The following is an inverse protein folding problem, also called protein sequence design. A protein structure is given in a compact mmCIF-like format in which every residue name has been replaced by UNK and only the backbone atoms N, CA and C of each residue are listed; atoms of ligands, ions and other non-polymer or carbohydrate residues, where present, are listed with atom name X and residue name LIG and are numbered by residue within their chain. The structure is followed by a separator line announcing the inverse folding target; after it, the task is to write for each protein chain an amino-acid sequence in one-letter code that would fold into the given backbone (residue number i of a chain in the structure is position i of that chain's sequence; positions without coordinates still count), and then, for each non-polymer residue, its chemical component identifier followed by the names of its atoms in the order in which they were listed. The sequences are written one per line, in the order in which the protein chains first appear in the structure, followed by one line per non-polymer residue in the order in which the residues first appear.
data_IF_691042986694
#
_entry.id   IF_691042986694
#
_cell.length_a   1.000
_cell.length_b   1.000
_cell.length_c   1.000
_cell.angle_alpha   90.00
_cell.angle_beta   90.00
_cell.angle_gamma   90.00
#
_symmetry.space_group_name_H-M   'P 1'
#
loop_
_entity.id
_entity.type
_entity.pdbx_description
1 polymer ?
#
# COMPACT_ATOMS: atom_id res chain seq x y z
N UNK A 1 0.55 9.90 2.56
CA UNK A 1 0.25 8.81 4.11
C UNK A 1 0.93 7.17 3.36
N UNK A 2 2.09 6.38 3.99
CA UNK A 2 1.78 4.71 4.15
C UNK A 2 1.36 4.31 4.90
N UNK A 3 0.98 3.21 3.89
CA UNK A 3 -0.36 2.28 4.93
C UNK A 3 0.04 0.92 4.26
N UNK A 4 -0.40 -0.30 5.57
CA UNK A 4 -0.01 -1.80 5.05
C UNK A 4 -1.38 -2.31 4.90
N UNK A 5 -0.99 -3.27 4.25
CA UNK A 5 -2.52 -4.16 3.18
C UNK A 5 -3.27 -4.54 4.19
N UNK A 6 -2.32 -5.41 4.88
CA UNK A 6 -2.90 -6.58 6.22
C UNK A 6 -3.51 -6.17 6.82
N UNK A 7 -3.82 -4.74 7.36
CA UNK A 7 -4.43 -4.02 8.89
C UNK A 7 -5.13 -2.73 8.84
N UNK A 8 -6.66 -2.85 8.68
CA UNK A 8 -7.47 -1.88 8.49
C UNK A 8 -7.62 -1.37 9.59
N UNK A 9 -7.25 -1.25 10.56
CA UNK A 9 -7.39 -0.33 11.80
C UNK A 9 -6.81 0.89 11.47
N UNK A 10 -4.96 0.13 11.41
CA UNK A 10 -4.12 1.45 11.36
C UNK A 10 -4.50 2.09 10.09
N UNK A 11 -5.04 1.71 9.16
CA UNK A 11 -5.01 2.37 7.69
C UNK A 11 -6.37 3.63 8.35
N UNK A 12 -7.17 3.32 9.07
CA UNK A 12 -7.54 4.16 9.41
C UNK A 12 -7.29 5.55 9.98
N UNK A 13 -6.36 5.43 10.99
CA UNK A 13 -5.55 5.95 11.92
C UNK A 13 -4.50 7.17 10.63
N UNK A 14 -4.01 6.19 9.66
CA UNK A 14 -3.17 6.76 9.25
C UNK A 14 -3.78 7.99 8.33
N UNK A 15 -4.51 7.78 7.59
CA UNK A 15 -5.25 8.35 6.09
C UNK A 15 -6.29 9.82 7.49
N UNK A 16 -6.48 9.23 8.38
CA UNK A 16 -7.48 10.26 9.42
C UNK A 16 -6.49 11.29 9.54
N UNK A 17 -5.37 10.95 10.18
CA UNK A 17 -4.38 12.07 10.47
C UNK A 17 -3.55 13.10 9.16
N UNK A 18 -3.58 12.06 7.58
CA UNK A 18 -3.35 12.96 6.74
C UNK A 18 -4.43 13.58 6.31
N UNK A 19 -5.68 13.30 6.53
CA UNK A 19 -7.33 14.06 6.36
C UNK A 19 -6.92 15.39 7.00
N UNK A 20 -6.63 14.93 8.69
CA UNK A 20 -6.55 16.41 9.27
C UNK A 20 -5.46 17.38 8.93
N UNK A 21 -4.21 17.01 8.72
CA UNK A 21 -3.38 17.71 7.74
C UNK A 21 -3.43 18.48 6.38
N UNK A 22 -4.69 17.64 5.51
CA UNK A 22 -4.96 17.45 4.44
C UNK A 22 -6.11 17.52 3.95
N UNK A 23 -7.50 18.55 4.67
CA UNK A 23 -8.66 17.98 4.23
C UNK A 23 -9.16 18.35 2.64
N UNK A 24 -8.54 18.46 1.73
CA UNK A 24 -8.54 18.46 0.49
C UNK A 24 -8.15 18.05 0.02
N UNK A 25 -7.31 17.06 0.19
CA UNK A 25 -6.32 15.58 -0.04
C UNK A 25 -6.05 16.10 -1.66
N UNK A 26 -5.42 17.30 -2.12
CA UNK A 26 -4.83 18.27 -3.17
C UNK A 26 -3.52 17.56 -3.14
N UNK A 27 -2.72 17.09 -1.59
CA UNK A 27 -1.17 16.79 -1.60
C UNK A 27 -0.88 15.52 -1.00
N UNK A 28 -1.94 14.93 -0.95
CA UNK A 28 -2.11 13.59 -0.10
C UNK A 28 -2.09 12.12 -1.02
N UNK A 29 -1.35 12.23 -1.31
CA UNK A 29 -0.89 10.39 -1.88
C UNK A 29 -0.80 9.21 -1.28
N UNK A 30 -1.77 8.62 -1.08
CA UNK A 30 -1.93 6.91 -0.41
C UNK A 30 -1.15 5.78 -0.83
N UNK A 31 -0.06 5.17 -0.40
CA UNK A 31 0.88 4.46 -1.04
C UNK A 31 0.50 2.92 0.28
N UNK A 32 -0.67 1.77 -0.38
CA UNK A 32 -0.23 0.96 0.35
C UNK A 32 0.52 -0.28 0.32
N UNK A 33 1.56 -0.93 0.79
CA UNK A 33 2.40 -1.54 1.62
C UNK A 33 2.31 -3.00 1.69
N UNK A 34 3.46 -3.88 1.46
CA UNK A 34 3.11 -4.97 1.89
C UNK A 34 2.09 -5.81 1.71
N UNK A 35 1.58 -5.90 0.22
CA UNK A 35 0.16 -6.57 -0.34
C UNK A 35 0.57 -8.12 -0.57
N UNK A 36 2.01 -8.30 -0.24
CA UNK A 36 2.56 -9.89 -0.14
C UNK A 36 2.11 -10.43 1.18
N UNK A 37 1.56 -9.74 2.22
CA UNK A 37 1.41 -10.23 3.30
C UNK A 37 -0.11 -10.12 3.92
N UNK A 38 -0.89 -9.71 2.55
CA UNK A 38 -3.01 -9.99 2.65
C UNK A 38 -3.07 -11.12 2.65
N UNK A 39 -4.04 -11.81 3.71
CA UNK A 39 -4.04 -12.78 4.02
C UNK A 39 -5.50 -13.30 2.80
N UNK A 40 -5.67 -14.90 2.81
CA UNK A 40 -6.67 -15.21 1.57
C UNK A 40 -7.66 -14.87 2.51
N UNK A 41 -8.85 -14.36 1.10
CA UNK A 41 -9.89 -13.51 1.59
C UNK A 41 -9.89 -12.23 1.80
N UNK A 42 -9.31 -11.82 2.17
CA UNK A 42 -8.82 -10.25 2.80
C UNK A 42 -8.28 -9.48 1.57
N UNK A 43 -8.15 -10.10 -0.09
CA UNK A 43 -7.72 -9.39 -0.98
C UNK A 43 -8.65 -8.28 -1.61
N UNK A 44 -10.03 -9.52 -1.90
CA UNK A 44 -10.76 -8.24 -2.16
C UNK A 44 -11.14 -6.71 -1.71
N UNK A 45 -11.64 -6.91 -0.31
CA UNK A 45 -11.14 -5.41 0.52
C UNK A 45 -9.42 -4.37 0.11
N UNK A 46 -8.72 -4.84 0.45
CA UNK A 46 -7.85 -4.47 -0.57
C UNK A 46 -7.77 -4.17 -1.90
N UNK A 47 -8.14 -4.58 -2.78
CA UNK A 47 -8.27 -4.52 -4.26
C UNK A 47 -9.05 -3.46 -4.60
N UNK A 48 -10.97 -3.57 -3.14
CA UNK A 48 -11.50 -1.80 -3.28
C UNK A 48 -10.72 -1.17 -2.90
N UNK A 49 -10.36 -0.56 -2.04
CA UNK A 49 -9.49 -0.12 -1.27
C UNK A 49 -8.78 1.01 -2.40
N UNK A 50 -7.83 0.03 -3.42
CA UNK A 50 -6.94 0.30 -4.55
C UNK A 50 -7.86 0.62 -5.40
N UNK A 51 -8.66 0.71 -5.94
CA UNK A 51 -9.65 0.90 -6.73
C UNK A 51 -10.44 2.29 -6.44
N UNK A 52 -10.53 3.06 -5.12
CA UNK A 52 -10.86 3.97 -4.50
C UNK A 52 -12.26 3.87 -4.58
N UNK A 53 -12.54 2.36 -4.24
CA UNK A 53 -14.43 2.47 -3.64
C UNK A 53 -14.40 2.33 -2.27
N UNK A 54 -13.87 2.24 -1.61
CA UNK A 54 -13.99 2.18 -0.26
C UNK A 54 -13.98 3.05 0.62
N UNK A 55 -12.53 3.91 0.33
CA UNK A 55 -12.79 5.51 1.27
C UNK A 55 -12.10 6.31 -0.07
N UNK A 56 -12.36 6.79 -0.57
CA UNK A 56 -12.04 8.00 -1.45
C UNK A 56 -10.68 9.27 -1.67
N UNK A 57 -10.40 8.96 -2.05
CA UNK A 57 -8.35 10.01 -2.33
C UNK A 57 -8.81 10.62 -3.65
N UNK A 58 -8.23 11.59 -3.49
CA UNK A 58 -8.01 12.64 -4.82
C UNK A 58 -7.38 12.20 -5.23
N UNK A 59 -6.02 11.98 -4.86
CA UNK A 59 -5.06 11.33 -5.76
C UNK A 59 -4.80 10.39 -5.90
N UNK A 60 -5.55 9.30 -5.89
CA UNK A 60 -5.78 7.90 -5.51
C UNK A 60 -5.36 6.90 -4.73
N UNK A 61 -5.31 5.70 -4.95
CA UNK A 61 -4.26 4.90 -4.07
C UNK A 61 -2.77 3.99 -5.08
N UNK A 62 -2.22 4.09 -4.58
CA UNK A 62 -0.84 3.21 -5.26
C UNK A 62 -0.33 1.87 -4.39
N UNK A 63 -0.07 0.68 -5.11
CA UNK A 63 0.33 -0.20 -4.09
C UNK A 63 1.71 -0.50 -4.64
N UNK A 64 2.90 -0.80 -4.10
CA UNK A 64 3.83 -1.07 -3.77
C UNK A 64 4.49 -3.09 -3.40
N UNK A 65 5.30 -3.12 -3.94
CA UNK A 65 5.72 -4.34 -3.11
C UNK A 65 7.18 -4.09 -2.62
N UNK A 66 7.44 -3.99 -1.64
CA UNK A 66 8.72 -3.63 -1.34
C UNK A 66 9.61 -4.75 -1.41
N UNK A 67 10.93 -4.90 -1.05
CA UNK A 67 11.49 -6.34 -0.64
C UNK A 67 11.36 -6.83 0.95
N UNK A 68 10.92 -8.01 1.20
CA UNK A 68 10.99 -8.32 2.40
C UNK A 68 12.27 -8.54 3.04
N UNK A 69 11.65 -8.62 4.64
CA UNK A 69 12.91 -8.70 5.58
C UNK A 69 13.92 -9.56 4.75
N UNK A 70 13.19 -10.93 4.12
CA UNK A 70 14.30 -12.55 4.06
C UNK A 70 14.96 -11.90 2.92
N UNK A 71 14.86 -10.71 1.84
CA UNK A 71 15.66 -10.59 0.89
C UNK A 71 16.58 -9.45 1.27
N UNK A 72 16.06 -8.69 2.07
CA UNK A 72 16.94 -7.99 2.77
C UNK A 72 18.50 -8.36 3.85
N UNK A 73 18.35 -9.26 4.48
CA UNK A 73 19.29 -10.40 4.59
C UNK A 73 19.57 -11.25 3.63
N UNK A 74 19.38 -11.17 2.41
CA UNK A 74 20.14 -12.44 1.26
C UNK A 74 20.54 -11.05 0.91
N UNK A 75 21.06 -9.73 0.58
CA UNK A 75 21.29 -8.38 -0.09
C UNK A 75 20.99 -8.34 -1.63
N UNK A 76 19.59 -8.87 -1.49
CA UNK A 76 18.79 -8.57 -2.96
C UNK A 76 18.89 -7.35 -3.42
N UNK A 77 19.63 -7.09 -4.45
CA UNK A 77 19.77 -5.25 -5.38
C UNK A 77 18.42 -5.17 -5.62
N UNK A 78 18.78 -3.64 -5.77
CA UNK A 78 16.96 -2.36 -6.21
C UNK A 78 16.44 -3.25 -7.57
N UNK A 79 17.50 -3.51 -8.33
CA UNK A 79 17.07 -3.77 -9.65
C UNK A 79 16.11 -5.04 -9.43
N UNK A 80 16.98 -6.10 -8.80
CA UNK A 80 16.00 -7.59 -8.43
C UNK A 80 14.55 -7.11 -7.44
N UNK A 81 14.63 -6.70 -6.56
CA UNK A 81 13.39 -5.68 -5.72
C UNK A 81 12.49 -5.17 -7.06
N UNK A 82 12.57 -4.20 -8.09
CA UNK A 82 11.85 -3.84 -8.85
C UNK A 82 11.62 -5.09 -10.08
N UNK A 83 12.39 -5.65 -10.38
CA UNK A 83 11.88 -7.25 -11.13
C UNK A 83 10.62 -8.32 -10.47
N UNK A 84 11.15 -8.22 -9.16
CA UNK A 84 10.63 -8.83 -8.03
C UNK A 84 9.22 -8.48 -8.04
N UNK A 85 8.77 -7.09 -7.90
CA UNK A 85 7.49 -6.45 -7.90
C UNK A 85 6.87 -6.44 -9.35
N UNK A 86 7.26 -5.97 -10.59
CA UNK A 86 6.88 -6.59 -11.80
C UNK A 86 6.27 -7.69 -11.55
N UNK A 87 7.04 -8.80 -11.60
CA UNK A 87 6.43 -10.37 -11.65
C UNK A 87 5.66 -10.31 -10.49
N UNK A 88 5.08 -9.50 -9.40
CA UNK A 88 3.81 -9.80 -8.55
C UNK A 88 2.74 -9.39 -8.90
N UNK A 89 2.79 -8.43 -9.68
CA UNK A 89 1.39 -7.36 -10.26
C UNK A 89 1.23 -7.95 -11.76
N UNK A 90 2.26 -8.01 -12.33
CA UNK A 90 1.92 -8.23 -13.92
C UNK A 90 1.68 -9.75 -13.83
#
# INVERSE_FOLDING_TARGET
AVVPANVDMHNTEILQAAQEADPNGTRTIAVVTKVDLVDAGAELAVHELLLNKKKRMHLGYHAVKCRSQRELTKGTSIDKGVANELAFFG
#
